data_IF_425813714547
#
_entry.id   IF_425813714547
#
_cell.length_a   1.000
_cell.length_b   1.000
_cell.length_c   1.000
_cell.angle_alpha   90.00
_cell.angle_beta   90.00
_cell.angle_gamma   90.00
#
_symmetry.space_group_name_H-M   'P 1'
#
loop_
_entity.id
_entity.type
_entity.pdbx_description
1 polymer ?
#
# COMPACT_ATOMS: atom_id res chain seq x y z
N UNK A 1 8.65 25.52 13.64
CA UNK A 1 9.35 26.83 13.60
C UNK A 1 9.04 27.42 11.69
N UNK A 2 9.28 28.79 11.68
CA UNK A 2 8.93 28.48 10.06
C UNK A 2 10.08 28.91 9.31
N UNK A 3 11.31 28.16 10.16
CA UNK A 3 12.58 28.77 9.72
C UNK A 3 12.80 27.15 8.44
N UNK A 4 12.97 27.41 7.41
CA UNK A 4 14.04 26.70 6.80
C UNK A 4 15.07 26.22 6.71
N UNK A 5 15.77 25.43 7.45
CA UNK A 5 17.09 24.69 8.05
C UNK A 5 17.79 24.99 6.49
N UNK A 6 17.41 24.38 5.34
CA UNK A 6 18.38 23.63 4.31
C UNK A 6 18.52 25.35 2.99
N UNK A 7 17.77 26.22 3.21
CA UNK A 7 17.99 27.35 2.81
C UNK A 7 18.56 28.26 3.46
N UNK A 8 18.73 28.21 4.71
CA UNK A 8 19.56 28.82 5.41
C UNK A 8 21.42 28.37 5.33
N UNK A 9 21.18 27.03 5.66
CA UNK A 9 22.22 26.64 4.99
C UNK A 9 22.97 26.80 4.29
N UNK A 10 22.60 26.52 2.68
CA UNK A 10 22.76 26.54 1.33
C UNK A 10 23.80 28.38 1.51
N UNK A 11 22.24 29.36 1.98
CA UNK A 11 22.85 30.15 2.12
C UNK A 11 24.05 30.68 2.64
N UNK A 12 24.49 30.22 4.19
CA UNK A 12 25.22 30.15 4.80
C UNK A 12 27.25 29.67 4.39
N UNK A 13 26.25 28.51 3.70
CA UNK A 13 27.76 28.50 2.52
C UNK A 13 28.17 29.24 1.65
N UNK A 14 27.07 29.73 1.00
CA UNK A 14 27.19 30.71 -0.61
C UNK A 14 27.78 32.04 -0.21
N UNK A 15 27.80 32.52 1.54
CA UNK A 15 28.53 33.27 1.51
C UNK A 15 29.80 33.38 2.34
N UNK A 16 29.71 31.87 2.88
CA UNK A 16 31.26 31.38 3.03
C UNK A 16 32.28 31.41 1.60
N UNK A 17 31.59 31.03 0.86
CA UNK A 17 32.72 31.01 -0.23
C UNK A 17 32.83 31.77 -0.70
N UNK A 18 32.02 32.93 -1.11
CA UNK A 18 31.91 33.99 -1.33
C UNK A 18 33.00 34.96 -0.44
N UNK A 19 33.19 35.00 0.74
CA UNK A 19 34.05 35.54 1.49
C UNK A 19 35.41 34.74 1.39
N UNK A 20 35.24 33.75 1.08
CA UNK A 20 36.82 32.67 0.56
C UNK A 20 37.16 33.72 -0.56
N UNK A 21 36.49 33.34 -2.08
CA UNK A 21 37.01 34.53 -3.39
C UNK A 21 37.62 35.85 -2.66
N UNK A 22 36.33 36.77 -2.15
CA UNK A 22 36.93 37.84 -1.93
C UNK A 22 37.94 37.83 -0.78
N UNK A 23 38.58 37.44 -0.42
CA UNK A 23 39.77 37.63 0.48
C UNK A 23 40.93 37.00 -0.59
N UNK A 24 41.06 36.67 -1.37
CA UNK A 24 41.94 35.88 -2.65
C UNK A 24 42.01 36.80 -3.82
N UNK A 25 40.90 37.46 -4.25
CA UNK A 25 40.60 38.21 -4.90
C UNK A 25 41.45 40.02 -4.29
N UNK A 26 40.98 40.32 -3.48
CA UNK A 26 41.49 41.63 -2.77
C UNK A 26 42.56 41.59 -2.20
N UNK A 27 43.88 40.36 -2.23
CA UNK A 27 45.00 40.15 -1.86
C UNK A 27 45.91 41.27 -1.66
N UNK A 28 46.07 42.14 -2.50
CA UNK A 28 46.34 43.77 -2.81
C UNK A 28 45.87 44.63 -2.15
N UNK A 29 45.08 44.72 -1.18
CA UNK A 29 43.92 45.66 -0.96
C UNK A 29 43.95 45.67 0.98
N UNK A 30 44.69 45.53 1.70
CA UNK A 30 45.36 45.02 2.96
C UNK A 30 43.86 45.21 3.93
N UNK A 31 43.40 46.31 3.82
CA UNK A 31 42.00 46.40 4.54
C UNK A 31 40.77 46.30 3.67
N UNK A 32 40.48 45.71 2.78
CA UNK A 32 39.34 44.92 2.64
C UNK A 32 39.81 43.53 2.39
N UNK A 33 40.90 42.78 2.06
CA UNK A 33 41.15 41.28 2.59
C UNK A 33 40.83 41.64 3.95
N UNK A 34 41.16 41.95 5.14
CA UNK A 34 41.39 41.89 6.43
C UNK A 34 39.35 41.91 6.63
N UNK A 35 38.69 42.71 6.26
CA UNK A 35 37.59 42.55 6.58
C UNK A 35 36.63 41.60 6.31
N UNK A 36 37.52 40.79 4.69
CA UNK A 36 36.62 39.44 4.22
C UNK A 36 36.64 38.30 5.11
N UNK A 37 38.15 38.14 5.21
CA UNK A 37 38.56 36.97 6.74
C UNK A 37 38.47 37.46 7.95
N UNK A 38 37.76 38.66 8.19
CA UNK A 38 37.12 38.77 9.52
C UNK A 38 35.20 38.66 9.62
N UNK A 39 34.80 39.29 8.23
CA UNK A 39 33.73 38.48 8.46
C UNK A 39 33.48 36.66 7.95
N UNK A 40 34.28 36.06 7.36
CA UNK A 40 34.48 34.88 7.10
C UNK A 40 34.33 34.14 8.07
N UNK A 41 35.36 34.59 9.05
CA UNK A 41 35.53 33.99 10.51
C UNK A 41 34.24 33.66 11.57
N UNK A 42 33.48 35.04 11.07
CA UNK A 42 32.69 35.24 11.93
C UNK A 42 30.98 34.57 11.30
N UNK A 43 31.62 34.33 9.87
CA UNK A 43 30.40 32.83 8.83
C UNK A 43 30.45 31.66 9.51
N UNK A 44 32.22 31.45 9.76
CA UNK A 44 32.76 29.71 10.00
C UNK A 44 31.77 29.29 11.82
N UNK A 45 31.94 30.26 12.32
CA UNK A 45 31.79 30.43 13.83
C UNK A 45 30.07 30.25 14.16
N UNK A 46 29.26 30.91 12.77
CA UNK A 46 27.97 30.72 13.08
C UNK A 46 27.10 29.19 12.24
N UNK A 47 28.58 28.62 11.30
CA UNK A 47 28.10 27.70 10.50
C UNK A 47 28.31 26.54 11.70
N UNK A 48 28.82 26.56 12.71
CA UNK A 48 28.95 25.18 13.90
C UNK A 48 27.39 25.25 14.67
N UNK A 49 26.34 26.23 14.16
CA UNK A 49 25.05 26.23 14.63
C UNK A 49 24.12 25.99 13.71
N UNK A 50 24.32 25.93 12.85
CA UNK A 50 23.82 24.71 11.50
C UNK A 50 23.03 23.89 11.96
N UNK A 51 23.68 22.29 12.45
CA UNK A 51 23.27 21.55 12.84
C UNK A 51 22.19 21.82 13.88
N UNK A 52 22.24 22.73 14.70
CA UNK A 52 20.95 22.35 15.76
C UNK A 52 19.71 23.20 14.97
N UNK A 53 19.94 24.12 14.10
CA UNK A 53 18.68 24.16 13.09
C UNK A 53 18.48 23.29 12.05
N UNK A 54 19.06 22.80 12.00
CA UNK A 54 18.65 20.95 10.97
C UNK A 54 18.03 20.50 12.20
N UNK A 55 18.38 20.40 13.37
CA UNK A 55 17.29 19.21 14.16
C UNK A 55 16.70 19.88 14.53
N UNK A 56 16.19 20.89 15.01
CA UNK A 56 14.95 21.41 15.56
C UNK A 56 14.00 21.74 14.25
N UNK A 57 14.24 22.21 13.09
CA UNK A 57 13.40 22.22 11.63
C UNK A 57 13.16 21.02 11.27
N UNK A 58 13.46 20.00 12.06
CA UNK A 58 12.89 18.25 11.19
C UNK A 58 11.19 18.35 11.54
N UNK A 59 10.99 18.59 9.92
CA UNK A 59 9.79 18.17 9.71
C UNK A 59 8.79 17.06 10.70
N UNK A 60 9.91 15.94 10.57
CA UNK A 60 9.61 14.49 11.22
C UNK A 60 9.53 14.67 13.11
N UNK A 61 9.76 15.57 13.31
CA UNK A 61 9.66 15.90 14.86
C UNK A 61 8.07 15.74 15.47
N UNK A 62 8.09 15.06 16.19
CA UNK A 62 6.83 15.13 17.09
C UNK A 62 6.72 15.10 18.36
N UNK A 63 5.42 15.09 19.26
CA UNK A 63 5.42 15.43 20.57
C UNK A 63 6.70 14.62 21.35
N UNK A 64 6.52 13.33 21.08
CA UNK A 64 7.31 12.07 21.39
C UNK A 64 8.96 12.43 21.41
N UNK A 65 9.09 12.94 20.32
CA UNK A 65 10.74 13.43 19.93
C UNK A 65 10.99 14.47 20.89
N UNK A 66 10.11 15.59 20.78
CA UNK A 66 10.76 16.46 21.72
C UNK A 66 10.64 16.46 23.01
N UNK A 67 10.13 15.78 23.50
CA UNK A 67 9.77 14.87 25.13
C UNK A 67 11.02 14.54 24.82
N UNK A 68 11.92 13.83 24.26
CA UNK A 68 13.11 12.91 24.33
C UNK A 68 14.18 14.25 24.54
N UNK A 69 13.62 14.74 23.49
CA UNK A 69 15.10 16.55 23.62
C UNK A 69 14.74 16.87 24.37
N UNK A 70 14.13 17.13 25.35
CA UNK A 70 14.12 17.68 26.50
C UNK A 70 14.12 17.43 27.88
N UNK A 71 14.40 15.89 28.02
CA UNK A 71 15.28 15.06 28.43
C UNK A 71 16.66 14.88 28.73
N UNK A 72 17.26 14.82 26.84
CA UNK A 72 18.52 14.74 26.97
C UNK A 72 18.63 16.43 27.56
N UNK A 73 17.99 17.78 27.43
CA UNK A 73 19.08 19.01 27.61
C UNK A 73 18.44 19.41 29.20
N UNK A 74 17.56 18.66 29.80
CA UNK A 74 17.42 18.68 31.14
C UNK A 74 16.17 19.78 31.25
N UNK A 75 15.20 20.71 30.39
CA UNK A 75 14.78 21.63 30.32
C UNK A 75 13.52 20.62 29.40
N UNK A 76 12.32 21.13 29.55
CA UNK A 76 11.22 21.36 28.56
C UNK A 76 11.01 22.25 26.99
N UNK A 77 11.47 21.37 26.21
CA UNK A 77 11.43 21.89 25.03
C UNK A 77 10.35 21.61 24.16
N UNK A 78 9.77 23.01 23.89
CA UNK A 78 8.67 22.86 22.77
C UNK A 78 8.49 23.05 21.64
N UNK A 79 8.11 23.02 20.53
CA UNK A 79 7.86 23.85 18.79
C UNK A 79 6.99 24.58 19.57
N UNK A 80 7.85 25.80 19.31
CA UNK A 80 7.20 27.53 19.19
C UNK A 80 7.25 27.92 17.78
N UNK A 81 6.40 28.54 17.08
CA UNK A 81 6.51 29.21 15.83
C UNK A 81 7.83 30.60 16.34
N UNK A 82 7.53 30.97 17.04
CA UNK A 82 8.23 32.25 17.85
C UNK A 82 9.63 32.17 17.47
N UNK A 83 9.84 31.10 17.89
CA UNK A 83 11.57 30.27 18.92
C UNK A 83 12.68 31.13 17.72
N UNK A 84 13.34 31.87 18.17
CA UNK A 84 14.68 32.14 16.86
C UNK A 84 16.02 31.04 17.40
N UNK A 85 16.65 30.89 16.68
CA UNK A 85 18.19 30.22 16.52
C UNK A 85 18.81 30.82 17.81
N UNK A 86 18.80 32.42 18.27
CA UNK A 86 19.68 32.72 19.55
C UNK A 86 18.62 31.96 20.59
N UNK A 87 17.09 31.98 21.03
CA UNK A 87 17.08 31.14 21.93
C UNK A 87 17.52 29.56 22.29
N UNK A 88 17.33 29.08 21.28
CA UNK A 88 18.04 27.93 20.79
C UNK A 88 19.61 27.47 21.41
N UNK A 89 20.32 28.65 21.33
CA UNK A 89 22.35 28.64 21.57
C UNK A 89 22.07 29.18 22.98
N UNK A 90 21.08 29.24 23.32
CA UNK A 90 21.28 30.27 24.95
C UNK A 90 20.47 29.27 25.49
N UNK A 91 19.68 28.32 25.41
CA UNK A 91 19.19 27.65 26.33
C UNK A 91 20.30 25.95 26.23
N UNK A 92 21.02 26.33 25.30
CA UNK A 92 22.31 25.13 25.15
C UNK A 92 22.15 24.59 24.45
N UNK A 93 21.46 23.84 23.35
CA UNK A 93 21.81 22.92 22.68
C UNK A 93 22.99 22.85 21.95
N UNK A 94 23.31 23.70 21.35
CA UNK A 94 25.22 22.89 21.25
C UNK A 94 25.79 22.25 21.60
N UNK A 95 25.97 22.22 22.83
CA UNK A 95 26.24 21.10 23.66
C UNK A 95 25.21 19.83 24.05
N UNK A 96 24.63 19.03 22.94
CA UNK A 96 23.69 17.72 23.40
C UNK A 96 23.97 17.76 21.68
N UNK A 97 24.66 18.52 20.46
CA UNK A 97 24.33 18.34 19.19
C UNK A 97 24.22 16.85 18.78
N UNK A 98 25.14 15.89 19.26
CA UNK A 98 25.15 14.48 18.97
C UNK A 98 23.76 13.56 19.75
N UNK A 99 23.50 13.75 20.99
CA UNK A 99 22.49 13.23 21.17
C UNK A 99 21.08 13.40 20.24
N UNK A 100 21.12 14.71 20.11
CA UNK A 100 19.75 15.53 19.84
C UNK A 100 19.79 15.26 18.65
N UNK A 101 20.55 15.18 17.46
CA UNK A 101 20.87 14.70 16.20
C UNK A 101 20.25 13.16 16.10
N UNK A 102 20.77 12.20 16.97
CA UNK A 102 19.87 11.30 16.88
C UNK A 102 18.68 10.67 17.25
N UNK A 103 17.80 11.41 17.77
CA UNK A 103 16.35 11.52 17.70
C UNK A 103 16.23 12.20 16.57
N UNK A 104 16.72 12.96 16.29
CA UNK A 104 16.44 13.58 14.79
C UNK A 104 16.33 13.08 13.47
N UNK A 105 17.59 12.24 13.47
CA UNK A 105 17.50 11.55 12.41
C UNK A 105 16.67 9.75 13.02
N UNK A 106 16.26 9.65 13.91
CA UNK A 106 15.17 8.83 13.91
C UNK A 106 14.09 9.41 13.38
N UNK A 107 13.55 10.46 13.74
CA UNK A 107 12.71 11.43 13.59
C UNK A 107 12.16 11.09 11.79
N UNK A 108 13.52 11.76 11.29
CA UNK A 108 13.12 11.39 9.93
C UNK A 108 12.99 10.17 9.35
N UNK A 109 13.29 9.45 9.84
CA UNK A 109 13.32 7.70 9.45
C UNK A 109 11.56 7.88 9.54
N UNK A 110 11.28 7.88 10.56
CA UNK A 110 9.71 7.88 11.28
C UNK A 110 8.98 8.46 10.25
N UNK A 111 9.17 9.40 10.13
CA UNK A 111 8.19 10.61 9.16
C UNK A 111 8.21 9.80 7.57
N UNK A 112 9.34 9.01 6.78
CA UNK A 112 9.55 9.44 5.72
C UNK A 112 8.87 7.30 5.41
N UNK A 113 8.76 6.61 6.66
CA UNK A 113 7.73 5.27 6.61
C UNK A 113 7.09 5.96 6.86
N UNK A 114 6.16 6.90 7.77
CA UNK A 114 5.05 7.55 8.25
C UNK A 114 4.17 8.10 6.63
N UNK A 115 4.94 8.92 6.16
CA UNK A 115 4.41 8.91 4.42
C UNK A 115 4.65 8.14 3.64
N UNK A 116 5.29 6.58 3.16
CA UNK A 116 5.32 5.76 2.61
C UNK A 116 3.85 5.09 2.66
N UNK A 117 3.60 5.15 4.09
CA UNK A 117 2.45 3.85 4.46
C UNK A 117 1.02 4.86 3.86
N UNK A 118 1.16 6.00 4.19
CA UNK A 118 0.22 7.40 3.65
C UNK A 118 -0.23 7.19 2.05
N UNK A 119 0.84 7.69 1.38
CA UNK A 119 1.04 7.30 0.03
C UNK A 119 0.15 6.41 -0.40
N UNK A 120 0.74 4.93 0.22
CA UNK A 120 0.26 3.28 0.00
C UNK A 120 -1.08 3.51 0.10
N UNK A 121 -1.87 4.20 1.39
CA UNK A 121 -3.46 4.00 1.31
C UNK A 121 -4.26 5.36 0.48
N UNK A 122 -3.57 6.38 0.51
CA UNK A 122 -3.86 6.78 -0.74
C UNK A 122 -3.74 6.67 -2.12
N UNK A 123 -2.79 5.70 -2.60
CA UNK A 123 -2.87 4.64 -4.14
C UNK A 123 -3.83 4.10 -3.98
N UNK A 124 -4.79 3.29 -3.01
CA UNK A 124 -5.53 2.62 -3.17
C UNK A 124 -6.95 3.34 -3.28
N UNK A 125 -7.05 4.34 -2.72
CA UNK A 125 -8.48 4.92 -2.91
C UNK A 125 -9.27 4.87 -4.03
N UNK A 126 -9.03 4.83 -4.87
CA UNK A 126 -9.77 4.86 -5.97
C UNK A 126 -9.08 3.66 -7.51
N UNK A 127 -8.71 2.64 -6.73
CA UNK A 127 -8.00 1.21 -7.38
C UNK A 127 -10.01 0.79 -7.53
N UNK A 128 -10.28 0.31 -8.89
CA UNK A 128 -11.02 0.07 -8.95
C UNK A 128 -11.47 -1.67 -9.76
N UNK A 129 -12.37 -2.60 -9.42
CA UNK A 129 -12.38 -3.62 -10.14
C UNK A 129 -12.91 -3.21 -11.42
N UNK A 130 -12.35 -3.81 -12.66
CA UNK A 130 -13.35 -3.85 -13.99
C UNK A 130 -14.18 -5.21 -13.64
N UNK A 131 -15.39 -4.46 -14.45
CA UNK A 131 -16.40 -6.14 -14.55
C UNK A 131 -17.30 -5.91 -15.54
N UNK A 132 -17.12 -6.86 -16.32
CA UNK A 132 -17.73 -6.92 -17.40
C UNK A 132 -19.22 -7.85 -16.98
N UNK A 133 -20.45 -7.74 -18.09
CA UNK A 133 -22.06 -8.61 -18.45
C UNK A 133 -21.36 -9.82 -18.72
N UNK A 134 -21.39 -10.67 -17.83
CA UNK A 134 -21.74 -12.44 -18.46
C UNK A 134 -22.64 -12.71 -19.13
N UNK A 135 -22.83 -12.67 -20.47
CA UNK A 135 -24.00 -13.16 -21.13
C UNK A 135 -25.35 -12.42 -20.29
N UNK A 136 -26.71 -13.31 -20.85
CA UNK A 136 -28.17 -12.71 -20.52
C UNK A 136 -28.41 -13.16 -19.06
N UNK A 137 -26.97 -13.43 -18.16
CA UNK A 137 -27.66 -13.62 -16.74
C UNK A 137 -27.46 -12.54 -15.63
N UNK A 138 -27.75 -11.37 -16.19
CA UNK A 138 -27.60 -10.56 -14.95
C UNK A 138 -26.31 -10.59 -13.82
N UNK A 139 -25.46 -11.12 -13.86
CA UNK A 139 -24.25 -11.21 -13.13
C UNK A 139 -22.98 -10.25 -13.94
N UNK A 140 -22.46 -9.53 -13.29
CA UNK A 140 -21.05 -9.31 -13.90
C UNK A 140 -20.00 -10.19 -12.82
N UNK A 141 -19.06 -10.27 -13.83
CA UNK A 141 -17.66 -10.76 -13.69
C UNK A 141 -16.79 -9.87 -13.38
N UNK A 142 -15.64 -10.18 -12.66
CA UNK A 142 -14.38 -9.78 -12.74
C UNK A 142 -13.52 -9.76 -14.42
N UNK A 143 -13.21 -8.87 -14.52
CA UNK A 143 -11.56 -8.59 -15.43
C UNK A 143 -10.74 -8.19 -15.72
N UNK A 144 -9.33 -8.21 -16.30
CA UNK A 144 -8.62 -7.57 -16.22
C UNK A 144 -8.13 -6.95 -14.74
N UNK A 145 -7.49 -7.40 -13.99
CA UNK A 145 -7.49 -7.74 -12.42
C UNK A 145 -5.70 -7.79 -12.72
N UNK A 146 -4.91 -8.19 -13.48
CA UNK A 146 -3.40 -8.31 -13.77
C UNK A 146 -3.06 -7.07 -12.84
N UNK A 147 -2.87 -5.86 -13.23
CA UNK A 147 -2.54 -4.49 -12.46
C UNK A 147 -2.88 -4.62 -11.07
N UNK A 148 -4.03 -4.66 -10.46
CA UNK A 148 -4.40 -5.42 -9.29
C UNK A 148 -3.28 -5.78 -8.50
N UNK A 149 -3.46 -7.67 -8.81
CA UNK A 149 -2.76 -8.26 -9.06
C UNK A 149 -1.20 -7.86 -8.47
N UNK A 150 -0.67 -7.72 -9.23
CA UNK A 150 1.14 -6.83 -9.45
C UNK A 150 0.54 -5.66 -8.10
N UNK A 151 -0.01 -4.29 -8.11
CA UNK A 151 0.12 -3.90 -7.22
C UNK A 151 -0.06 -4.45 -5.76
N UNK A 152 -0.97 -5.66 -5.58
CA UNK A 152 -0.76 -5.67 -4.47
C UNK A 152 0.56 -6.76 -3.57
N UNK A 153 0.96 -7.77 -4.53
CA UNK A 153 2.66 -7.90 -4.49
C UNK A 153 3.44 -7.28 -4.41
N UNK A 154 3.80 -5.91 -5.15
CA UNK A 154 4.59 -4.77 -4.40
C UNK A 154 3.91 -3.68 -3.24
N UNK A 155 2.85 -3.86 -3.18
CA UNK A 155 2.41 -3.40 -1.80
C UNK A 155 2.44 -3.79 -0.55
N UNK A 156 2.55 -5.12 -0.69
CA UNK A 156 2.81 -6.25 0.65
C UNK A 156 4.26 -6.47 0.90
N UNK A 157 4.95 -6.57 0.02
CA UNK A 157 6.74 -6.55 0.13
C UNK A 157 6.91 -5.34 0.66
N UNK A 158 6.64 -4.10 0.37
CA UNK A 158 7.15 -3.09 0.75
C UNK A 158 6.46 -2.47 2.25
N UNK A 159 5.40 -3.05 2.48
CA UNK A 159 4.56 -2.90 3.96
C UNK A 159 5.79 -3.86 4.79
N UNK A 160 5.88 -5.34 4.46
CA UNK A 160 6.85 -6.33 4.96
C UNK A 160 8.18 -5.63 5.46
N UNK A 161 8.79 -5.04 3.76
CA UNK A 161 9.90 -4.35 4.43
C UNK A 161 9.99 -3.30 5.47
N UNK A 162 8.98 -2.59 5.58
CA UNK A 162 8.63 -1.35 6.30
C UNK A 162 8.48 -1.60 7.66
N UNK A 163 7.63 -2.72 7.94
CA UNK A 163 7.36 -3.41 9.53
C UNK A 163 8.59 -4.07 9.64
N UNK A 164 9.33 -4.24 9.34
CA UNK A 164 10.93 -4.85 9.57
C UNK A 164 12.22 -3.70 10.09
N UNK A 165 11.56 -2.26 9.70
CA UNK A 165 12.43 -1.32 10.29
C UNK A 165 12.08 -0.96 11.78
N UNK A 166 13.28 -0.66 12.53
CA UNK A 166 13.23 -0.65 13.55
C UNK A 166 12.62 0.94 13.88
N UNK A 167 12.44 1.73 12.78
CA UNK A 167 11.81 3.16 13.18
C UNK A 167 10.28 3.00 12.86
N UNK A 168 9.33 1.76 12.80
CA UNK A 168 7.90 1.40 12.66
C UNK A 168 7.11 1.43 14.15
N UNK A 169 8.56 1.37 15.32
CA UNK A 169 7.76 1.38 16.55
C UNK A 169 6.26 2.28 17.18
N UNK A 170 6.41 3.71 16.43
CA UNK A 170 5.22 4.43 17.10
C UNK A 170 4.05 4.40 16.09
N UNK A 171 4.20 3.69 15.23
CA UNK A 171 2.84 3.64 14.29
C UNK A 171 3.20 1.36 14.22
N UNK A 172 3.52 0.99 14.12
CA UNK A 172 3.48 -0.21 14.34
C UNK A 172 2.03 -1.03 14.29
N UNK A 173 1.45 -0.77 14.92
CA UNK A 173 -0.64 -1.39 14.89
C UNK A 173 -0.77 -1.06 13.68
N UNK A 174 -0.81 0.17 12.94
CA UNK A 174 -0.82 1.03 11.91
C UNK A 174 -0.67 -0.10 10.78
N UNK A 175 0.59 0.09 11.13
CA UNK A 175 1.54 -0.65 9.32
C UNK A 175 1.18 -1.94 9.70
N UNK A 176 0.92 -3.09 10.58
CA UNK A 176 0.61 -4.35 10.83
C UNK A 176 -1.09 -4.48 10.53
N UNK A 177 -2.22 -3.30 10.87
CA UNK A 177 -3.58 -3.45 10.50
C UNK A 177 -3.58 -3.37 8.81
N UNK A 178 -2.82 -2.19 8.43
CA UNK A 178 -2.80 -2.11 6.38
C UNK A 178 -1.92 -3.24 6.15
N UNK A 179 -0.76 -4.10 6.13
CA UNK A 179 -0.51 -5.35 6.40
C UNK A 179 -1.56 -6.24 6.13
N UNK A 180 -1.91 -6.73 6.94
CA UNK A 180 -3.01 -7.79 6.90
C UNK A 180 -4.19 -7.43 6.06
N UNK A 181 -4.55 -6.35 5.92
CA UNK A 181 -5.53 -5.92 5.12
C UNK A 181 -5.04 -6.00 3.36
N UNK A 182 -3.74 -5.88 3.38
CA UNK A 182 -3.36 -6.09 2.07
C UNK A 182 -3.59 -7.70 1.63
N UNK A 183 -2.90 -8.20 2.44
CA UNK A 183 -2.63 -9.68 2.21
C UNK A 183 -4.29 -10.35 2.46
N UNK A 184 -5.39 -9.90 3.31
CA UNK A 184 -6.56 -10.76 2.70
C UNK A 184 -7.30 -10.01 1.68
N UNK A 185 -6.71 -8.72 0.75
CA UNK A 185 -7.31 -8.44 -0.25
C UNK A 185 -6.87 -9.39 -1.15
N UNK A 186 -5.52 -9.91 -1.09
CA UNK A 186 -4.92 -10.74 -2.01
C UNK A 186 -5.37 -12.46 -1.79
N UNK A 187 -5.37 -12.84 -0.39
CA UNK A 187 -6.51 -13.75 -0.45
C UNK A 187 -7.97 -14.16 -1.06
N UNK A 188 -8.41 -13.14 -0.93
CA UNK A 188 -10.23 -12.94 -1.43
C UNK A 188 -9.96 -12.91 -2.34
N UNK A 189 -8.92 -12.16 -3.63
CA UNK A 189 -8.84 -11.98 -4.91
C UNK A 189 -8.41 -13.59 -5.70
N UNK A 190 -7.27 -14.30 -4.77
CA UNK A 190 -7.08 -15.49 -5.48
C UNK A 190 -8.40 -16.21 -5.06
N UNK A 191 -9.06 -16.44 -4.20
CA UNK A 191 -10.05 -17.48 -3.77
C UNK A 191 -11.47 -16.71 -4.95
N UNK A 192 -11.63 -15.66 -5.10
CA UNK A 192 -12.68 -15.19 -6.05
C UNK A 192 -12.34 -15.70 -7.51
N UNK A 193 -11.21 -15.23 -8.36
CA UNK A 193 -10.81 -15.83 -9.39
C UNK A 193 -11.02 -17.04 -9.49
N UNK A 194 -10.54 -18.01 -8.48
CA UNK A 194 -11.02 -19.53 -8.49
C UNK A 194 -12.32 -19.73 -8.38
N UNK A 195 -13.35 -19.27 -8.06
CA UNK A 195 -14.52 -19.22 -7.85
C UNK A 195 -15.14 -18.79 -9.21
N UNK A 196 -14.87 -18.03 -9.79
CA UNK A 196 -14.88 -17.25 -11.16
C UNK A 196 -15.19 -18.25 -12.09
N UNK A 197 -13.81 -19.03 -12.02
CA UNK A 197 -13.56 -19.75 -12.73
C UNK A 197 -14.46 -21.24 -13.16
N UNK A 198 -14.18 -21.06 -12.00
CA UNK A 198 -15.07 -22.67 -12.17
C UNK A 198 -16.77 -22.68 -11.91
N UNK A 199 -17.11 -21.28 -11.44
CA UNK A 199 -18.40 -21.17 -11.57
C UNK A 199 -19.31 -21.19 -13.25
N UNK A 200 -18.32 -20.29 -13.80
CA UNK A 200 -18.37 -20.17 -14.65
C UNK A 200 -18.37 -21.23 -16.18
N UNK A 201 -17.69 -22.42 -15.91
CA UNK A 201 -17.89 -23.72 -16.00
C UNK A 201 -19.17 -24.47 -15.84
N UNK A 202 -19.37 -24.28 -14.52
CA UNK A 202 -20.44 -25.28 -14.22
C UNK A 202 -22.11 -24.15 -14.29
N UNK A 203 -22.14 -23.06 -14.41
CA UNK A 203 -22.80 -22.24 -15.23
C UNK A 203 -23.83 -23.07 -15.81
N UNK A 204 -23.44 -23.12 -17.15
CA UNK A 204 -24.37 -23.44 -18.18
C UNK A 204 -24.89 -24.77 -18.21
N UNK A 205 -23.80 -25.55 -17.42
CA UNK A 205 -24.69 -27.27 -17.25
C UNK A 205 -25.78 -26.95 -16.27
N UNK A 206 -25.49 -26.80 -15.37
CA UNK A 206 -26.92 -26.46 -14.07
C UNK A 206 -27.54 -25.67 -13.91
N UNK A 207 -27.82 -25.31 -15.18
CA UNK A 207 -28.67 -24.55 -15.82
C UNK A 207 -29.59 -25.17 -16.73
N UNK A 208 -29.04 -26.18 -16.73
CA UNK A 208 -30.14 -27.21 -17.54
C UNK A 208 -30.93 -27.95 -16.68
N UNK A 209 -32.37 -27.91 -17.35
CA UNK A 209 -33.48 -28.50 -16.57
C UNK A 209 -33.15 -29.97 -15.84
N UNK A 210 -32.78 -30.91 -17.08
CA UNK A 210 -32.70 -32.29 -17.54
C UNK A 210 -31.21 -32.70 -16.33
N UNK A 211 -30.43 -31.71 -16.60
CA UNK A 211 -29.27 -32.05 -15.89
C UNK A 211 -29.76 -31.87 -14.20
N UNK A 212 -30.64 -30.82 -13.95
CA UNK A 212 -30.77 -30.98 -12.45
C UNK A 212 -31.86 -32.08 -11.48
N UNK A 213 -32.49 -32.62 -12.95
CA UNK A 213 -33.22 -34.01 -12.69
C UNK A 213 -32.49 -34.82 -12.28
N UNK A 214 -30.97 -35.37 -13.17
CA UNK A 214 -29.80 -36.19 -13.02
C UNK A 214 -29.16 -36.08 -12.32
N UNK A 215 -28.74 -34.63 -11.49
CA UNK A 215 -27.99 -34.85 -10.66
C UNK A 215 -28.39 -33.59 -9.63
N UNK A 216 -29.30 -34.24 -8.71
CA UNK A 216 -29.97 -33.26 -7.83
C UNK A 216 -29.32 -32.67 -6.29
N UNK A 217 -28.71 -33.14 -5.84
CA UNK A 217 -28.04 -33.36 -4.90
C UNK A 217 -26.32 -32.12 -5.24
N UNK A 218 -25.91 -32.35 -6.37
CA UNK A 218 -25.22 -31.40 -6.99
C UNK A 218 -25.55 -30.32 -7.27
N UNK A 219 -26.95 -30.03 -7.80
CA UNK A 219 -27.74 -29.14 -8.55
C UNK A 219 -28.06 -27.80 -6.89
N UNK A 220 -27.97 -28.88 -5.96
CA UNK A 220 -28.70 -27.64 -4.97
C UNK A 220 -27.63 -27.40 -4.43
N UNK A 221 -26.25 -28.25 -3.89
CA UNK A 221 -24.87 -27.27 -4.06
C UNK A 221 -24.79 -26.15 -5.10
N UNK A 222 -24.88 -25.97 -5.78
CA UNK A 222 -24.56 -24.91 -7.25
C UNK A 222 -25.32 -24.36 -6.83
N UNK A 223 -26.84 -24.41 -6.68
CA UNK A 223 -27.41 -23.21 -6.25
C UNK A 223 -27.85 -22.64 -5.24
N UNK A 224 -27.05 -22.74 -4.44
CA UNK A 224 -26.44 -22.45 -2.92
C UNK A 224 -24.94 -21.32 -2.97
N UNK A 225 -24.19 -21.80 -4.04
CA UNK A 225 -23.61 -21.06 -4.75
C UNK A 225 -23.23 -20.40 -5.38
N UNK A 226 -24.24 -19.96 -6.65
CA UNK A 226 -24.45 -19.27 -7.18
C UNK A 226 -25.65 -18.00 -6.37
N UNK A 227 -26.59 -18.31 -5.63
CA UNK A 227 -26.70 -17.23 -4.72
C UNK A 227 -26.00 -16.56 -4.01
N UNK A 228 -24.82 -17.34 -3.35
CA UNK A 228 -23.89 -16.26 -2.93
C UNK A 228 -22.87 -15.43 -3.74
N UNK A 229 -22.26 -16.09 -4.37
CA UNK A 229 -21.91 -15.50 -5.74
C UNK A 229 -22.83 -14.27 -6.30
N UNK A 230 -23.81 -14.32 -7.07
CA UNK A 230 -24.47 -13.25 -7.18
C UNK A 230 -24.50 -12.35 -6.04
N UNK A 231 -24.16 -12.37 -4.64
CA UNK A 231 -24.43 -11.60 -3.66
C UNK A 231 -23.61 -10.83 -3.58
N UNK A 232 -22.54 -11.43 -3.90
CA UNK A 232 -20.70 -10.84 -3.59
C UNK A 232 -20.79 -9.90 -5.05
N UNK A 233 -21.51 -10.44 -6.45
CA UNK A 233 -20.86 -9.52 -7.77
C UNK A 233 -21.75 -8.18 -7.43
N UNK A 234 -23.04 -8.46 -6.94
CA UNK A 234 -24.11 -7.54 -6.99
C UNK A 234 -23.84 -6.13 -5.67
N UNK A 235 -22.84 -6.82 -4.48
CA UNK A 235 -22.52 -5.80 -3.61
C UNK A 235 -21.10 -5.13 -4.20
N UNK A 236 -20.54 -5.92 -5.32
CA UNK A 236 -19.13 -5.19 -6.02
C UNK A 236 -19.95 -4.49 -6.93
N UNK A 237 -20.92 -4.39 -7.82
CA UNK A 237 -21.32 -3.41 -8.97
C UNK A 237 -21.66 -2.26 -8.21
N UNK A 238 -22.18 -2.44 -6.64
CA UNK A 238 -22.38 -1.20 -6.27
C UNK A 238 -21.57 0.02 -6.33
N UNK A 239 -20.19 -0.76 -5.83
CA UNK A 239 -19.00 -0.08 -5.56
C UNK A 239 -17.91 -0.84 -6.02
N UNK A 240 -17.17 -0.31 -7.18
CA UNK A 240 -16.20 -1.12 -7.62
C UNK A 240 -14.60 -0.76 -7.07
N UNK A 241 -14.94 -0.12 -6.22
CA UNK A 241 -13.40 0.03 -5.59
C UNK A 241 -12.48 -0.79 -4.67
N UNK A 242 -11.38 -1.36 -4.57
CA UNK A 242 -10.93 -2.53 -4.46
C UNK A 242 -11.12 -3.08 -2.87
N UNK A 243 -11.21 -1.82 -2.62
CA UNK A 243 -10.82 -1.60 -1.00
C UNK A 243 -12.29 -2.04 0.00
N UNK A 244 -13.25 -1.48 -0.62
CA UNK A 244 -14.90 -1.69 -0.64
C UNK A 244 -15.70 -2.86 -0.94
N UNK A 245 -15.27 -3.00 -2.03
CA UNK A 245 -15.68 -4.80 -2.48
C UNK A 245 -15.23 -5.91 -1.83
N UNK A 246 -14.06 -6.23 -1.35
CA UNK A 246 -12.99 -6.64 -0.76
C UNK A 246 -13.66 -6.56 0.82
N UNK A 247 -14.05 -5.83 1.54
CA UNK A 247 -14.77 -5.53 3.19
C UNK A 247 -16.36 -6.09 2.85
N UNK A 248 -16.33 -6.79 1.91
CA UNK A 248 -18.03 -7.68 1.92
C UNK A 248 -17.76 -8.68 3.08
N UNK A 249 -18.58 -8.88 4.10
CA UNK A 249 -18.75 -9.65 5.29
C UNK A 249 -18.48 -10.93 4.93
N UNK A 250 -17.49 -11.47 5.51
CA UNK A 250 -16.72 -13.06 5.97
C UNK A 250 -16.62 -13.31 4.39
N UNK A 251 -15.96 -12.52 3.46
CA UNK A 251 -15.98 -12.79 2.10
C UNK A 251 -15.09 -13.86 1.52
N UNK A 252 -13.92 -13.89 2.68
CA UNK A 252 -12.58 -14.97 1.96
C UNK A 252 -13.31 -16.26 2.66
N UNK A 253 -13.79 -16.58 4.22
CA UNK A 253 -14.76 -17.51 4.35
C UNK A 253 -15.93 -18.26 3.21
N UNK A 254 -16.77 -17.33 2.62
CA UNK A 254 -17.75 -17.74 1.71
C UNK A 254 -16.95 -18.11 0.71
N UNK A 255 -16.10 -17.46 0.17
CA UNK A 255 -15.21 -17.46 -0.98
C UNK A 255 -14.78 -19.33 -1.24
N UNK A 256 -13.85 -19.04 0.23
CA UNK A 256 -13.05 -20.40 0.31
C UNK A 256 -14.61 -21.85 0.33
N UNK A 257 -15.25 -21.47 0.60
CA UNK A 257 -16.50 -22.63 1.25
C UNK A 257 -17.47 -22.88 -0.21
N UNK A 258 -17.33 -21.91 -0.98
CA UNK A 258 -17.68 -22.05 -2.12
C UNK A 258 -17.04 -22.75 -3.30
N UNK A 259 -15.61 -22.71 -3.18
CA UNK A 259 -14.69 -23.32 -3.77
C UNK A 259 -14.77 -24.65 -3.54
N UNK A 260 -14.78 -25.09 -2.10
CA UNK A 260 -14.95 -26.12 -1.67
C UNK A 260 -16.29 -26.71 -2.58
N UNK A 261 -17.36 -26.26 -2.15
CA UNK A 261 -18.51 -27.06 -2.68
C UNK A 261 -18.55 -27.16 -4.51
N UNK A 262 -17.81 -26.15 -5.02
CA UNK A 262 -17.54 -26.17 -6.51
C UNK A 262 -16.83 -27.19 -6.85
N UNK A 263 -15.59 -27.56 -5.84
CA UNK A 263 -14.48 -28.85 -6.23
C UNK A 263 -15.32 -30.13 -6.25
N UNK A 264 -16.62 -30.27 -5.30
CA UNK A 264 -17.43 -31.27 -4.97
C UNK A 264 -18.47 -31.65 -6.26
N UNK A 265 -18.96 -30.61 -6.48
CA UNK A 265 -19.54 -30.47 -8.06
C UNK A 265 -19.63 -31.02 -8.73
N UNK A 266 -18.13 -30.17 -9.21
CA UNK A 266 -16.88 -30.81 -10.31
C UNK A 266 -16.83 -32.11 -10.61
N UNK A 267 -16.56 -32.74 -8.91
CA UNK A 267 -16.35 -34.22 -9.13
C UNK A 267 -17.18 -35.42 -9.34
N UNK A 268 -18.54 -34.88 -9.18
CA UNK A 268 -19.53 -35.88 -9.00
C UNK A 268 -20.19 -35.03 -10.52
N UNK A 269 -20.42 -34.49 -11.24
CA UNK A 269 -20.25 -34.32 -12.58
C UNK A 269 -18.64 -35.08 -13.10
N UNK A 270 -18.27 -35.05 -13.15
CA UNK A 270 -17.08 -35.82 -13.87
C UNK A 270 -17.46 -37.64 -13.40
N UNK A 271 -18.37 -37.89 -12.27
CA UNK A 271 -18.42 -39.21 -11.93
C UNK A 271 -19.60 -39.38 -13.17
N UNK A 272 -20.32 -38.54 -12.79
CA UNK A 272 -21.38 -38.82 -13.59
C UNK A 272 -21.54 -38.67 -15.25
N UNK A 273 -20.58 -37.85 -15.72
CA UNK A 273 -20.07 -38.22 -17.46
C UNK A 273 -19.53 -39.68 -17.52
N UNK A 274 -18.63 -40.18 -16.78
CA UNK A 274 -17.70 -41.13 -16.69
C UNK A 274 -18.97 -42.79 -16.65
N UNK A 275 -19.82 -42.44 -15.62
CA UNK A 275 -21.08 -43.34 -16.03
C UNK A 275 -21.56 -43.81 -17.35
N UNK A 276 -22.20 -42.02 -17.76
CA UNK A 276 -22.54 -41.85 -19.23
C UNK A 276 -21.89 -42.40 -20.02
N UNK A 277 -20.82 -42.08 -20.15
CA UNK A 277 -19.66 -42.70 -20.88
C UNK A 277 -19.92 -43.95 -21.22
N UNK A 278 -20.00 -44.98 -20.49
CA UNK A 278 -20.47 -46.66 -20.42
C UNK A 278 -21.44 -46.90 -21.37
N UNK A 279 -22.19 -46.10 -20.85
CA UNK A 279 -23.67 -46.56 -21.70
C UNK A 279 -23.87 -45.89 -23.05
N UNK A 280 -22.59 -44.62 -23.66
CA UNK A 280 -23.22 -43.57 -24.97
C UNK A 280 -21.76 -43.72 -25.66
N UNK A 281 -21.66 -44.62 -27.29
CA UNK A 281 -20.19 -44.34 -27.62
C UNK A 281 -19.69 -43.05 -27.98
N UNK A 282 -17.87 -42.73 -27.84
CA UNK A 282 -17.39 -41.28 -27.78
C UNK A 282 -17.85 -40.20 -28.73
N UNK A 283 -18.57 -40.49 -29.96
CA UNK A 283 -18.75 -39.25 -30.71
C UNK A 283 -20.28 -38.53 -29.71
N UNK A 284 -20.20 -38.91 -29.00
CA UNK A 284 -21.50 -37.40 -28.04
C UNK A 284 -20.94 -36.82 -26.98
N UNK A 285 -19.81 -37.19 -26.26
CA UNK A 285 -19.16 -36.51 -25.58
C UNK A 285 -17.94 -35.39 -26.29
N UNK A 286 -17.80 -35.76 -27.19
CA UNK A 286 -16.75 -34.95 -28.28
C UNK A 286 -17.77 -33.91 -28.54
N UNK A 287 -19.00 -34.20 -28.77
CA UNK A 287 -19.85 -33.10 -29.28
C UNK A 287 -20.50 -32.11 -27.93
N UNK A 288 -20.57 -33.06 -26.80
CA UNK A 288 -20.91 -32.17 -25.62
C UNK A 288 -19.64 -31.11 -25.32
N UNK A 289 -18.59 -31.54 -25.29
CA UNK A 289 -17.17 -30.89 -24.77
C UNK A 289 -17.20 -29.43 -25.54
N UNK A 290 -17.24 -29.87 -27.22
CA UNK A 290 -17.17 -28.93 -28.37
C UNK A 290 -17.96 -28.23 -28.28
N UNK A 291 -19.50 -28.34 -28.04
CA UNK A 291 -20.80 -27.54 -27.76
C UNK A 291 -20.71 -26.78 -26.29
N UNK A 292 -19.45 -26.99 -25.32
CA UNK A 292 -18.94 -26.18 -24.71
C UNK A 292 -18.20 -25.00 -24.62
N UNK A 293 -17.23 -25.57 -25.32
CA UNK A 293 -15.68 -24.69 -25.42
C UNK A 293 -16.45 -23.37 -26.53
N UNK A 294 -17.16 -24.16 -27.56
CA UNK A 294 -17.73 -23.17 -28.50
C UNK A 294 -18.53 -22.03 -28.14
N UNK A 295 -19.43 -21.82 -26.65
CA UNK A 295 -19.75 -21.68 -26.22
C UNK A 295 -19.61 -20.61 -24.96
N UNK A 296 -17.39 -20.92 -24.54
CA UNK A 296 -17.02 -20.20 -24.02
C UNK A 296 -15.79 -19.63 -25.00
N UNK A 297 -15.41 -19.88 -25.77
CA UNK A 297 -14.92 -19.59 -26.89
C UNK A 297 -15.58 -18.11 -28.21
N UNK A 298 -17.14 -18.23 -27.87
CA UNK A 298 -17.70 -17.10 -28.83
C UNK A 298 -17.88 -15.88 -27.85
N UNK A 299 -17.31 -16.01 -26.44
CA UNK A 299 -17.87 -14.93 -25.49
C UNK A 299 -16.37 -14.18 -24.76
N UNK A 300 -15.55 -14.72 -25.56
CA UNK A 300 -13.86 -14.03 -25.27
C UNK A 300 -14.07 -12.78 -26.68
N UNK A 301 -14.49 -12.63 -27.37
CA UNK A 301 -14.13 -12.24 -28.69
C UNK A 301 -14.69 -11.11 -28.56
#
# INVERSE_FOLDING_TARGET
MVLDAEEVKDEVEGMFRTLYKLAKTLYDIPGSKRVAEMVRAKVEKFRHFIPVLQIVCNKGLQDRHWTQMSKVVGIPLTPDPQATLSDMIEIGLPKFITKLEEISVAASKEYALERNLRKMKEEWDNIQFECVAYRDTGVEILSAVDDIQVMLDDHILKAQTMRGSPYVKAFEAEMQLWEAKLISMQDILDSWLQCQVTWLYLEPIFSSEDIMRQMPDESKKFRNVDKQWRAIMNNTKKDKRVLVATDFKDMLLLLKENNSLLDEIQKGLNDYLEKKRLFFPRQFIIHWIQFILERIASTLT
#
